data_IF_284297777872
#
_entry.id   IF_284297777872
#
_cell.length_a   1.000
_cell.length_b   1.000
_cell.length_c   1.000
_cell.angle_alpha   90.00
_cell.angle_beta   90.00
_cell.angle_gamma   90.00
#
_symmetry.space_group_name_H-M   'P 1'
#
loop_
_entity.id
_entity.type
_entity.pdbx_description
1 polymer ?
#
# COMPACT_ATOMS: atom_id res chain seq x y z
N UNK A 1 2.61 0.50 -25.25
CA UNK A 1 3.78 1.20 -25.03
C UNK A 1 3.76 0.53 -23.60
N UNK A 2 4.80 -0.40 -23.28
CA UNK A 2 4.99 -0.91 -21.20
C UNK A 2 5.45 1.07 -20.78
N UNK A 3 4.11 1.38 -19.85
CA UNK A 3 4.79 1.94 -19.07
C UNK A 3 6.04 1.56 -17.80
N UNK A 4 6.98 2.20 -18.08
CA UNK A 4 8.20 2.14 -17.69
C UNK A 4 7.60 2.47 -16.20
N UNK A 5 7.50 1.81 -14.99
CA UNK A 5 6.72 1.99 -13.71
C UNK A 5 7.89 2.30 -13.03
N UNK A 6 8.87 2.18 -13.15
CA UNK A 6 10.40 2.25 -12.20
C UNK A 6 10.69 4.13 -12.27
N UNK A 7 10.99 4.22 -14.26
CA UNK A 7 10.98 5.46 -14.05
C UNK A 7 9.74 6.47 -14.02
N UNK A 8 8.35 5.76 -13.68
CA UNK A 8 6.89 6.89 -13.62
C UNK A 8 7.37 7.41 -12.11
N UNK A 9 7.70 6.37 -11.51
CA UNK A 9 7.09 6.09 -9.74
C UNK A 9 8.69 7.44 -9.43
N UNK A 10 9.83 6.96 -9.84
CA UNK A 10 10.89 7.59 -9.62
C UNK A 10 10.69 9.59 -10.35
N UNK A 11 9.70 9.82 -11.27
CA UNK A 11 9.13 11.18 -11.41
C UNK A 11 8.33 11.62 -10.51
N UNK A 12 7.84 10.90 -10.69
CA UNK A 12 6.38 11.67 -9.28
C UNK A 12 6.45 11.27 -7.80
N UNK A 13 7.28 10.65 -7.41
CA UNK A 13 8.18 10.50 -6.12
C UNK A 13 9.07 11.42 -6.21
N UNK A 14 10.08 11.19 -6.24
CA UNK A 14 11.46 11.34 -6.72
C UNK A 14 12.26 10.64 -6.36
N UNK A 15 13.33 10.33 -6.35
CA UNK A 15 14.13 9.50 -6.34
C UNK A 15 14.48 9.17 -4.90
N UNK A 16 14.50 9.27 -3.86
CA UNK A 16 14.77 9.44 -2.54
C UNK A 16 13.28 8.13 -2.08
N UNK A 17 12.17 8.36 -2.45
CA UNK A 17 11.19 7.99 -1.64
C UNK A 17 10.97 6.65 -2.86
N UNK A 18 11.13 6.82 -3.93
CA UNK A 18 11.17 5.66 -5.17
C UNK A 18 11.74 5.08 -4.58
N UNK A 19 13.29 5.14 -4.06
CA UNK A 19 14.30 4.16 -3.98
C UNK A 19 13.76 3.59 -2.30
N UNK A 20 13.35 4.29 -1.88
CA UNK A 20 12.63 3.93 -0.38
C UNK A 20 11.48 2.56 -0.70
N UNK A 21 10.56 2.74 -1.41
CA UNK A 21 10.25 1.56 -1.69
C UNK A 21 10.70 0.69 -2.74
N UNK A 22 11.33 0.60 -3.35
CA UNK A 22 11.96 -0.10 -4.16
C UNK A 22 13.23 -1.11 -3.08
N UNK A 23 13.28 -0.58 -2.24
CA UNK A 23 14.29 -1.61 -1.01
C UNK A 23 12.72 -2.15 -0.13
N UNK A 24 11.99 -1.64 -0.13
CA UNK A 24 10.88 -2.57 0.74
C UNK A 24 10.71 -1.61 2.02
N UNK A 25 11.21 -0.05 1.93
CA UNK A 25 10.89 0.60 2.98
C UNK A 25 9.23 1.43 2.72
N UNK A 26 8.43 2.10 3.38
CA UNK A 26 7.08 2.47 3.53
C UNK A 26 7.54 3.72 2.88
N UNK A 27 6.70 4.53 2.49
CA UNK A 27 6.50 6.00 2.44
C UNK A 27 5.48 6.24 3.22
N UNK A 28 5.96 7.51 4.12
CA UNK A 28 4.65 7.74 5.09
C UNK A 28 3.77 8.97 4.75
N UNK A 29 2.60 8.97 5.81
CA UNK A 29 1.65 10.58 5.43
C UNK A 29 1.16 10.83 4.44
N UNK A 30 1.14 11.95 3.46
CA UNK A 30 0.47 12.18 2.28
C UNK A 30 1.13 11.89 1.11
N UNK A 31 2.55 11.33 1.32
CA UNK A 31 2.62 10.77 -0.21
C UNK A 31 2.66 9.08 -0.43
N UNK A 32 2.26 8.87 0.65
CA UNK A 32 0.86 7.06 0.97
C UNK A 32 0.13 7.09 -0.16
N UNK A 33 -1.08 7.97 0.36
CA UNK A 33 -2.40 8.44 -0.49
C UNK A 33 -1.93 8.82 -1.64
N UNK A 34 -0.97 10.10 -2.10
CA UNK A 34 -1.14 10.74 -3.56
C UNK A 34 -0.24 8.97 -4.09
N UNK A 35 -0.04 8.43 -3.86
CA UNK A 35 0.84 7.57 -4.53
C UNK A 35 -0.62 6.29 -5.21
N UNK A 36 -1.07 6.10 -4.41
CA UNK A 36 -2.42 5.60 -4.37
C UNK A 36 -3.15 5.96 -5.40
N UNK A 37 -3.67 7.31 -5.47
CA UNK A 37 -4.38 8.08 -6.56
C UNK A 37 -4.03 8.06 -8.00
N UNK A 38 -2.55 8.02 -7.77
CA UNK A 38 -1.53 8.19 -9.18
C UNK A 38 -1.46 6.69 -9.58
N UNK A 39 -1.52 5.61 -8.88
CA UNK A 39 -1.40 4.36 -8.94
C UNK A 39 -3.07 4.47 -9.72
N UNK A 40 -4.19 4.34 -9.53
CA UNK A 40 -5.62 4.07 -9.53
C UNK A 40 -5.49 5.06 -11.14
N UNK A 41 -5.33 6.37 -10.89
CA UNK A 41 -5.53 7.19 -12.00
C UNK A 41 -4.38 6.91 -13.48
N UNK A 42 -3.45 6.11 -12.97
CA UNK A 42 -2.66 5.92 -14.18
C UNK A 42 -2.66 4.79 -14.88
N UNK A 43 -2.44 3.74 -14.35
CA UNK A 43 -2.28 2.25 -14.24
C UNK A 43 -3.74 1.36 -14.55
N UNK A 44 -3.75 0.20 -15.30
CA UNK A 44 -4.77 -0.76 -14.72
C UNK A 44 -4.42 -1.37 -14.15
N UNK A 45 -5.36 -1.44 -12.91
CA UNK A 45 -5.12 -1.79 -11.65
C UNK A 45 -6.38 -2.95 -11.28
N UNK A 46 -6.13 -3.63 -10.72
CA UNK A 46 -7.19 -4.57 -9.69
C UNK A 46 -6.64 -3.94 -8.01
N UNK A 47 -7.95 -4.10 -7.54
CA UNK A 47 -8.42 -4.21 -6.23
C UNK A 47 -8.38 -5.61 -6.01
N UNK A 48 -7.57 -5.74 -4.71
CA UNK A 48 -7.26 -6.80 -4.01
C UNK A 48 -7.54 -7.21 -2.66
N UNK A 49 -7.47 -6.10 -2.10
CA UNK A 49 -8.40 -6.17 -0.63
C UNK A 49 -8.71 -4.59 -0.36
N UNK A 50 -9.55 -4.19 0.27
CA UNK A 50 -9.79 -3.13 0.84
C UNK A 50 -10.80 -3.09 2.05
N UNK A 51 -10.58 -2.48 3.04
CA UNK A 51 -11.22 -2.85 4.19
C UNK A 51 -11.11 -0.83 5.15
N UNK A 52 -12.21 -1.03 5.90
CA UNK A 52 -11.93 -0.03 6.60
C UNK A 52 -12.85 -0.04 8.09
N UNK A 53 -12.35 0.20 8.77
CA UNK A 53 -13.09 0.41 10.34
C UNK A 53 -13.12 2.02 11.00
N UNK A 54 -14.35 2.79 10.69
CA UNK A 54 -14.58 4.13 11.16
C UNK A 54 -14.39 4.38 12.80
N UNK A 55 -14.52 3.33 13.75
CA UNK A 55 -14.85 3.42 14.97
C UNK A 55 -13.11 3.12 15.51
N UNK A 56 -12.04 2.55 14.92
CA UNK A 56 -10.74 2.32 15.27
C UNK A 56 -9.99 3.58 14.13
N UNK A 57 -10.44 4.49 13.42
CA UNK A 57 -10.07 5.14 12.50
C UNK A 57 -8.56 3.68 11.39
N UNK A 58 -8.80 2.74 10.88
CA UNK A 58 -8.08 1.47 10.79
C UNK A 58 -8.77 1.38 8.98
N UNK A 59 -7.27 1.67 8.19
CA UNK A 59 -8.04 1.71 6.60
C UNK A 59 -6.88 0.82 6.35
N UNK A 60 -7.30 0.12 5.20
CA UNK A 60 -6.11 -0.79 4.48
C UNK A 60 -6.65 -0.64 2.99
N UNK A 61 -6.09 -0.91 2.51
CA UNK A 61 -5.92 -1.03 0.61
C UNK A 61 -4.80 -2.05 0.21
N UNK A 62 -5.18 -2.87 -1.11
CA UNK A 62 -4.28 -4.00 -1.38
C UNK A 62 -4.42 -3.48 -3.09
N UNK A 63 -3.86 -2.83 -4.13
CA UNK A 63 -3.99 -2.75 -5.25
C UNK A 63 -2.64 -3.51 -6.00
N UNK A 64 -3.10 -4.50 -7.13
CA UNK A 64 -2.03 -5.10 -8.07
C UNK A 64 -2.10 -4.23 -9.03
N UNK A 65 -1.40 -3.62 -9.92
CA UNK A 65 -1.00 -2.76 -10.72
C UNK A 65 -0.05 -3.06 -11.77
N UNK A 66 0.30 -3.00 -12.99
CA UNK A 66 0.76 -3.58 -13.87
C UNK A 66 1.15 -4.41 -14.32
N UNK A 67 0.39 -5.38 -13.95
CA UNK A 67 0.60 -7.02 -13.58
C UNK A 67 1.59 -7.57 -12.95
N UNK A 68 2.75 -6.51 -12.22
CA UNK A 68 3.95 -7.06 -11.65
C UNK A 68 4.06 -6.32 -10.39
N UNK A 69 3.25 -5.50 -9.81
CA UNK A 69 3.53 -4.50 -8.37
C UNK A 69 2.37 -4.49 -7.81
N UNK A 70 2.38 -5.14 -6.40
CA UNK A 70 1.39 -4.80 -5.44
C UNK A 70 1.90 -3.35 -4.80
N UNK A 71 0.68 -2.38 -4.69
CA UNK A 71 0.62 -1.44 -3.53
C UNK A 71 0.03 -1.25 -2.50
N UNK A 72 0.21 -1.59 -1.26
CA UNK A 72 -0.34 -1.79 0.37
C UNK A 72 -0.47 -0.06 0.61
N UNK A 73 -1.45 0.25 1.13
CA UNK A 73 -1.46 1.56 1.75
C UNK A 73 -2.38 0.81 3.24
N UNK A 74 -1.33 1.26 4.01
CA UNK A 74 -2.21 1.21 5.61
C UNK A 74 -2.27 2.15 6.34
N UNK A 75 -2.87 2.53 7.26
CA UNK A 75 -3.57 3.92 7.97
C UNK A 75 -4.21 3.48 9.67
N UNK A 76 -3.74 3.74 10.31
CA UNK A 76 -3.81 3.65 11.68
C UNK A 76 -4.04 4.91 12.57
N UNK A 77 -5.41 5.43 12.63
CA UNK A 77 -5.27 7.02 13.31
C UNK A 77 -4.42 8.11 12.12
N UNK A 78 -3.95 8.78 12.62
CA UNK A 78 -3.41 9.78 11.87
C UNK A 78 -2.38 9.32 11.11
N UNK A 79 -1.72 8.31 11.36
CA UNK A 79 -0.49 7.72 10.01
C UNK A 79 -1.03 6.68 9.00
N UNK A 80 -0.34 7.26 8.30
CA UNK A 80 -0.36 5.82 6.79
C UNK A 80 0.82 5.75 6.35
N UNK A 81 1.26 4.52 6.22
CA UNK A 81 2.14 3.70 5.63
C UNK A 81 2.05 2.89 4.24
N UNK A 82 2.99 3.19 3.26
CA UNK A 82 2.89 3.04 1.57
C UNK A 82 3.52 1.65 1.41
N UNK A 83 3.41 0.60 0.97
CA UNK A 83 4.63 -0.63 0.82
C UNK A 83 4.40 -0.67 -0.84
N UNK A 84 5.24 -1.16 -1.23
CA UNK A 84 5.20 -1.67 -2.99
C UNK A 84 6.19 -2.77 -3.08
N UNK A 85 5.77 -3.99 -3.41
CA UNK A 85 6.44 -4.99 -3.49
C UNK A 85 6.26 -5.40 -5.11
N UNK A 86 7.33 -5.68 -5.43
CA UNK A 86 7.31 -6.48 -7.06
C UNK A 86 6.67 -8.29 -7.14
N UNK A 87 6.08 -8.68 -7.92
CA UNK A 87 5.79 -9.80 -8.30
C UNK A 87 6.41 -10.40 -8.59
N UNK A 88 7.24 -11.33 -8.35
CA UNK A 88 8.60 -12.59 -8.66
C UNK A 88 7.78 -13.85 -8.52
N UNK A 89 6.56 -14.19 -8.08
CA UNK A 89 6.10 -15.29 -7.96
C UNK A 89 4.46 -15.27 -7.44
N UNK A 90 3.36 -16.31 -7.86
CA UNK A 90 2.04 -16.13 -7.89
C UNK A 90 1.77 -16.17 -6.21
N UNK A 91 2.50 -16.53 -5.32
CA UNK A 91 2.38 -16.87 -3.65
C UNK A 91 2.19 -15.73 -3.27
N UNK A 92 3.18 -14.08 -4.39
CA UNK A 92 3.18 -13.12 -3.46
C UNK A 92 1.94 -12.42 -3.48
N UNK A 93 1.17 -12.57 -4.13
CA UNK A 93 -0.13 -11.99 -4.19
C UNK A 93 -1.07 -12.45 -3.17
N UNK A 94 -1.32 -13.89 -2.60
CA UNK A 94 -1.96 -14.66 -1.60
C UNK A 94 -1.31 -14.18 -0.08
N UNK A 95 0.10 -13.85 0.24
CA UNK A 95 1.36 -13.84 1.13
C UNK A 95 1.02 -12.39 1.39
N UNK A 96 0.71 -11.70 0.61
CA UNK A 96 0.59 -9.84 0.66
C UNK A 96 -0.63 -9.78 1.48
N UNK A 97 -1.66 -10.19 1.07
CA UNK A 97 -2.99 -10.15 1.26
C UNK A 97 -3.41 -11.01 2.47
N UNK A 98 -3.07 -12.01 2.79
CA UNK A 98 -2.94 -12.94 4.14
C UNK A 98 -2.26 -11.68 5.27
N UNK A 99 -0.80 -11.04 4.90
CA UNK A 99 -0.15 -9.82 5.83
C UNK A 99 -1.08 -8.84 6.23
N UNK A 100 -1.35 -8.23 5.19
CA UNK A 100 -2.31 -7.53 5.26
C UNK A 100 -3.39 -6.99 6.28
N UNK A 101 -4.21 -8.00 5.94
CA UNK A 101 -5.41 -8.40 6.78
C UNK A 101 -5.09 -9.07 8.73
N UNK A 102 -3.58 -9.73 8.40
CA UNK A 102 -3.37 -9.57 9.70
C UNK A 102 -2.90 -8.50 10.61
N UNK A 103 -2.30 -7.69 9.58
CA UNK A 103 -2.04 -5.97 10.14
C UNK A 103 -3.32 -5.48 10.33
N UNK A 104 -4.12 -5.51 9.61
CA UNK A 104 -5.61 -4.66 9.83
C UNK A 104 -6.39 -5.25 10.84
N UNK A 105 -6.27 -6.47 11.47
CA UNK A 105 -6.38 -7.02 12.62
C UNK A 105 -6.25 -6.22 13.69
N UNK A 106 -5.03 -6.26 13.67
CA UNK A 106 -3.70 -5.83 14.54
C UNK A 106 -4.17 -4.48 14.78
N UNK A 107 -4.14 -3.58 14.01
CA UNK A 107 -4.98 -2.08 14.03
C UNK A 107 -6.30 -2.06 14.84
N UNK A 108 -7.40 -3.24 14.37
CA UNK A 108 -8.90 -2.93 15.12
C UNK A 108 -8.24 -3.34 16.97
N UNK A 109 -7.74 -4.07 17.09
CA UNK A 109 -7.12 -4.76 18.29
C UNK A 109 -6.42 -3.55 19.59
N UNK A 110 -5.66 -3.18 18.61
CA UNK A 110 -4.71 -2.01 19.61
C UNK A 110 -5.42 -0.88 19.98
N UNK A 111 -6.38 -0.25 19.58
CA UNK A 111 -7.34 0.93 19.62
C UNK A 111 -8.10 0.39 20.92
N UNK A 112 -8.74 -0.72 20.47
CA UNK A 112 -10.07 -1.16 21.91
C UNK A 112 -9.33 -1.53 22.41
N UNK A 113 -7.85 -1.89 22.75
CA UNK A 113 -7.32 -1.97 24.08
C UNK A 113 -6.13 -0.87 24.74
N UNK A 114 -6.62 0.60 24.36
CA UNK A 114 -6.41 1.87 24.65
C UNK A 114 -7.83 2.52 24.95
N UNK A 115 -8.69 2.08 24.76
CA UNK A 115 -9.39 2.70 25.32
C UNK A 115 -10.12 2.48 27.15
N UNK A 116 -9.42 1.24 27.50
CA UNK A 116 -9.68 1.02 28.76
C UNK A 116 -8.59 1.52 29.81
#
# INVERSE_FOLDING_TARGET
>A
MENNVVLDLLRFLGPEKANQLFIGEPIKGRDSWRLLDHIRSKYRYENLYEDESEETECYIVIVRFSNKYIYSLIKEGNESKGYLLEILSPSDVTTTIRLAKEEFMKCINKLESSKK
#
